data_IF_801436238443
#
_entry.id   IF_801436238443
#
_cell.length_a   1.000
_cell.length_b   1.000
_cell.length_c   1.000
_cell.angle_alpha   90.00
_cell.angle_beta   90.00
_cell.angle_gamma   90.00
#
_symmetry.space_group_name_H-M   'P 1'
#
loop_
_entity.id
_entity.type
_entity.pdbx_description
1 polymer ?
#
# COMPACT_ATOMS: atom_id res chain seq x y z
N UNK A 1 -3.55 -5.47 10.52
CA UNK A 1 -3.34 -4.40 11.32
C UNK A 1 -4.08 -3.37 9.89
N UNK A 2 -4.27 -1.93 10.59
CA UNK A 2 -4.67 -1.08 9.65
C UNK A 2 -3.19 -0.31 9.12
N UNK A 3 -3.17 0.13 8.04
CA UNK A 3 -1.99 1.04 7.53
C UNK A 3 -1.99 1.85 8.09
N UNK A 4 -0.80 2.38 8.41
CA UNK A 4 -0.03 3.96 8.61
C UNK A 4 0.87 4.37 8.09
N UNK A 5 1.36 4.08 7.01
CA UNK A 5 2.70 4.56 6.46
C UNK A 5 2.94 4.24 5.03
N UNK A 6 3.60 4.76 3.89
CA UNK A 6 3.97 4.48 2.67
C UNK A 6 5.23 3.21 3.16
N UNK A 7 4.80 2.35 1.81
CA UNK A 7 5.88 0.90 1.88
C UNK A 7 5.06 0.15 2.66
N UNK A 8 3.72 0.47 3.54
CA UNK A 8 3.21 -1.64 3.60
C UNK A 8 2.09 -1.96 2.28
N UNK A 9 2.20 -3.18 2.70
CA UNK A 9 1.30 -3.74 1.62
C UNK A 9 0.00 -3.98 2.02
N UNK A 10 -0.80 -3.74 1.41
CA UNK A 10 -2.38 -4.26 1.96
C UNK A 10 -3.42 -5.02 1.06
N UNK A 11 -4.21 -5.00 1.37
CA UNK A 11 -5.51 -5.67 0.84
C UNK A 11 -7.14 -5.08 1.06
N UNK A 12 -7.64 -4.95 0.07
CA UNK A 12 -9.17 -4.17 0.48
C UNK A 12 -10.08 -5.28 1.36
N UNK A 13 -10.41 -4.60 2.43
CA UNK A 13 -11.53 -5.61 3.31
C UNK A 13 -12.96 -5.35 2.77
N UNK A 14 -12.84 -6.20 2.01
CA UNK A 14 -14.76 -6.33 1.80
C UNK A 14 -15.28 -6.21 0.79
N UNK A 15 -14.40 -6.28 -0.50
CA UNK A 15 -15.11 -6.48 -1.87
C UNK A 15 -14.09 -8.07 -2.33
N UNK A 16 -15.60 -8.23 -2.70
CA UNK A 16 -15.72 -10.36 -2.72
C UNK A 16 -14.81 -10.76 -4.02
N UNK A 17 -14.72 -9.96 -5.16
CA UNK A 17 -13.94 -10.15 -6.08
C UNK A 17 -12.77 -10.28 -6.43
N UNK A 18 -12.19 -9.34 -5.34
CA UNK A 18 -10.05 -9.23 -5.09
C UNK A 18 -9.65 -9.23 -3.89
N UNK A 19 -10.43 -10.35 -2.84
CA UNK A 19 -9.30 -10.45 -1.95
C UNK A 19 -7.85 -11.23 -1.65
N UNK A 20 -7.56 -11.36 -3.39
CA UNK A 20 -5.76 -11.86 -3.42
C UNK A 20 -5.14 -10.64 -4.10
N UNK A 21 -5.88 -9.44 -4.53
CA UNK A 21 -5.35 -8.48 -4.66
C UNK A 21 -5.06 -6.99 -4.09
N UNK A 22 -2.89 -7.64 -4.25
CA UNK A 22 -2.48 -6.89 -3.58
C UNK A 22 -2.41 -5.49 -3.51
N UNK A 23 -1.78 -4.41 -2.97
CA UNK A 23 -1.30 -3.04 -3.19
C UNK A 23 -0.33 -2.71 -2.60
N UNK A 24 0.37 -1.76 -2.86
CA UNK A 24 1.20 -1.14 -2.29
C UNK A 24 0.98 0.58 -1.77
N UNK A 25 0.58 0.82 -0.78
CA UNK A 25 0.82 2.30 -0.16
C UNK A 25 1.90 3.21 -0.93
N UNK A 26 1.81 3.87 -1.10
CA UNK A 26 2.84 5.25 -2.00
C UNK A 26 2.93 6.34 -1.22
N UNK A 27 1.53 6.40 -0.79
CA UNK A 27 1.29 7.95 0.02
C UNK A 27 0.18 7.41 1.20
N UNK A 28 0.54 8.33 2.67
CA UNK A 28 -0.46 8.10 3.34
C UNK A 28 -1.14 9.36 3.68
N UNK A 29 -2.25 9.34 3.98
CA UNK A 29 -2.32 10.95 4.19
C UNK A 29 -3.68 11.12 5.16
N UNK A 30 -3.01 11.35 6.24
CA UNK A 30 -3.94 11.36 7.95
C UNK A 30 -4.23 12.65 7.80
N UNK A 31 -5.62 13.10 8.02
CA UNK A 31 -6.12 14.77 8.48
C UNK A 31 -7.03 14.62 10.09
N UNK A 32 -6.48 13.21 10.96
CA UNK A 32 -6.76 13.26 12.25
C UNK A 32 -8.77 13.12 11.97
N UNK A 33 -9.00 13.05 11.11
CA UNK A 33 -10.98 12.62 10.96
C UNK A 33 -11.23 11.42 10.08
N UNK A 34 -10.22 11.00 8.84
CA UNK A 34 -10.01 10.43 8.07
C UNK A 34 -8.54 10.41 7.27
N UNK A 35 -8.31 8.97 7.45
CA UNK A 35 -6.63 9.12 6.90
C UNK A 35 -7.40 8.04 5.43
N UNK A 36 -6.34 8.47 4.19
CA UNK A 36 -6.41 7.60 3.01
C UNK A 36 -4.81 7.34 2.53
N UNK A 37 -4.73 6.33 1.45
CA UNK A 37 -3.77 6.00 0.66
C UNK A 37 -3.82 6.18 -0.41
N UNK A 38 -2.47 6.63 -1.52
CA UNK A 38 -2.53 6.09 -2.48
C UNK A 38 -2.02 5.28 -2.90
N UNK A 39 -2.37 4.34 -3.72
CA UNK A 39 -2.01 2.92 -3.57
C UNK A 39 -1.80 2.23 -4.95
N UNK A 40 -0.89 1.61 -5.52
CA UNK A 40 -0.09 1.26 -6.27
C UNK A 40 -0.53 -0.76 -6.36
N UNK A 41 -1.07 -0.73 -7.49
CA UNK A 41 -1.80 -2.32 -7.70
C UNK A 41 -0.93 -3.21 -8.54
N UNK A 42 -0.13 -3.86 -7.25
CA UNK A 42 0.90 -4.95 -7.94
C UNK A 42 0.47 -6.11 -8.81
N UNK A 43 -0.45 -6.06 -9.88
CA UNK A 43 -1.22 -6.86 -10.38
C UNK A 43 -0.87 -5.90 -12.25
N UNK A 44 -2.15 -5.16 -11.87
CA UNK A 44 -1.99 -4.24 -12.93
C UNK A 44 -1.19 -2.54 -13.43
N UNK A 45 -0.10 -2.48 -12.10
CA UNK A 45 0.42 -1.07 -12.38
C UNK A 45 0.04 0.27 -11.87
N UNK A 46 -1.86 -0.17 -11.63
CA UNK A 46 -2.53 1.47 -11.81
C UNK A 46 -2.25 1.88 -10.47
N UNK A 47 -2.45 3.03 -10.34
CA UNK A 47 -2.79 4.07 -9.00
C UNK A 47 -4.20 4.41 -8.46
N UNK A 48 -4.50 3.84 -7.62
CA UNK A 48 -5.98 4.33 -7.27
C UNK A 48 -5.46 4.95 -6.02
N UNK A 49 -6.61 5.91 -5.30
CA UNK A 49 -6.84 6.63 -3.51
C UNK A 49 -7.98 5.16 -3.13
N UNK A 50 -7.45 4.53 -1.67
CA UNK A 50 -8.70 4.28 -0.96
C UNK A 50 -8.63 5.09 0.07
N UNK A 51 -9.72 4.39 1.14
CA UNK A 51 -9.62 4.55 2.47
C UNK A 51 -8.98 3.99 3.71
N UNK A 52 -8.05 4.57 3.95
CA UNK A 52 -7.15 3.64 5.44
C UNK A 52 -7.60 2.44 5.89
N UNK A 53 -9.30 2.97 6.47
CA UNK A 53 -10.40 2.03 6.83
C UNK A 53 -10.62 0.80 6.42
N UNK A 54 -10.63 0.95 4.83
CA UNK A 54 -11.26 -0.04 4.14
C UNK A 54 -9.91 -1.57 3.71
N UNK A 55 -8.83 -0.83 4.38
CA UNK A 55 -7.65 -1.49 4.07
C UNK A 55 -6.90 -2.58 5.07
N UNK A 56 -6.25 -3.46 4.99
CA UNK A 56 -5.78 -3.94 6.03
C UNK A 56 -4.37 -4.37 5.32
N UNK A 57 -3.17 -4.80 6.03
CA UNK A 57 -1.72 -4.53 6.10
C UNK A 57 -1.49 -6.07 5.91
N UNK A 58 -1.33 -6.37 5.03
CA UNK A 58 -0.41 -7.85 5.02
C UNK A 58 1.43 -7.74 5.91
N UNK A 59 1.47 -7.97 7.02
CA UNK A 59 2.21 -7.65 7.30
C UNK A 59 3.52 -8.63 6.99
N UNK A 60 2.95 -9.78 6.71
CA UNK A 60 4.52 -10.67 5.76
C UNK A 60 5.03 -10.38 4.58
N UNK A 61 4.32 -9.73 3.82
CA UNK A 61 4.73 -9.24 2.48
C UNK A 61 5.00 -7.79 2.89
N UNK A 62 4.73 -7.27 3.56
CA UNK A 62 5.39 -5.57 4.20
C UNK A 62 6.66 -6.07 4.84
N UNK A 63 6.95 -7.33 5.46
CA UNK A 63 8.07 -7.47 6.21
C UNK A 63 9.52 -7.44 5.42
N UNK A 64 9.28 -8.58 4.00
CA UNK A 64 9.95 -9.19 2.94
C UNK A 64 10.19 -7.40 2.35
N UNK A 65 9.46 -6.60 1.76
CA UNK A 65 9.82 -5.38 1.08
C UNK A 65 10.36 -4.77 1.91
N UNK A 66 9.98 -4.22 3.19
CA UNK A 66 10.87 -3.51 3.95
C UNK A 66 12.22 -3.86 4.19
N UNK A 67 12.79 -5.42 4.27
CA UNK A 67 14.35 -5.87 4.41
C UNK A 67 14.98 -5.58 3.08
N UNK A 68 13.79 -6.09 2.19
CA UNK A 68 14.25 -5.20 0.46
C UNK A 68 14.74 -4.52 0.17
N UNK A 69 14.37 -3.35 0.64
CA UNK A 69 14.25 -2.19 0.38
C UNK A 69 15.38 -1.44 1.59
N UNK A 70 15.47 -1.80 2.56
CA UNK A 70 16.87 -2.03 3.66
C UNK A 70 18.30 -2.26 3.32
N UNK A 71 18.15 -3.51 2.59
CA UNK A 71 19.45 -4.15 2.06
C UNK A 71 19.52 -4.36 1.35
N UNK A 72 18.66 -4.13 0.01
CA UNK A 72 18.89 -4.26 -1.21
C UNK A 72 19.53 -2.96 -1.48
N UNK A 73 20.18 -1.55 -1.05
CA UNK A 73 19.88 -0.03 -1.99
C UNK A 73 19.23 -0.05 -2.76
N UNK A 74 17.57 -0.10 -2.40
CA UNK A 74 16.47 0.22 -2.93
C UNK A 74 15.19 0.96 -2.33
N UNK A 75 14.88 1.84 -3.40
CA UNK A 75 14.03 3.09 -3.23
C UNK A 75 12.62 2.87 -3.36
N UNK A 76 11.49 2.71 -3.26
CA UNK A 76 10.16 2.76 -3.56
C UNK A 76 9.93 4.28 -4.29
N UNK A 77 10.93 4.25 -5.51
CA UNK A 77 11.14 5.04 -6.82
C UNK A 77 9.72 5.19 -7.89
N UNK A 78 8.78 5.86 -6.87
CA UNK A 78 7.37 5.85 -7.81
C UNK A 78 7.73 7.27 -8.48
N UNK A 79 8.24 7.69 -9.73
CA UNK A 79 7.82 8.40 -10.29
C UNK A 79 6.38 8.46 -11.29
N UNK A 80 5.68 9.66 -10.45
CA UNK A 80 4.57 9.61 -11.65
C UNK A 80 5.22 10.25 -12.70
N UNK A 81 4.89 9.67 -13.94
CA UNK A 81 5.11 10.23 -15.34
C UNK A 81 4.64 11.60 -14.85
N UNK A 82 5.87 12.45 -15.25
CA UNK A 82 5.60 13.93 -15.72
C UNK A 82 3.75 14.40 -16.40
#
# INVERSE_FOLDING_TARGET
MKPNRRGQIVKYQGLEENFNQLYVILDFIDNGIRSKARLYDLKTGQVSMGFAKDLEVDEGQTFELDYYLEHGEHDLLFKPDL
#
